data_IF_213168698383
#
_entry.id   IF_213168698383
#
_cell.length_a   1.000
_cell.length_b   1.000
_cell.length_c   1.000
_cell.angle_alpha   90.00
_cell.angle_beta   90.00
_cell.angle_gamma   90.00
#
_symmetry.space_group_name_H-M   'P 1'
#
loop_
_entity.id
_entity.type
_entity.pdbx_description
1 polymer ?
#
# COMPACT_ATOMS: atom_id res chain seq x y z
N UNK A 1 55.77 60.72 5.39
CA UNK A 1 55.26 61.14 7.43
C UNK A 1 53.86 60.22 6.93
N UNK A 2 54.07 59.39 7.70
CA UNK A 2 54.25 59.56 9.46
C UNK A 2 52.53 58.15 9.44
N UNK A 3 52.45 57.37 10.39
CA UNK A 3 53.37 56.73 11.87
C UNK A 3 51.79 55.97 11.70
N UNK A 4 52.30 54.71 12.30
CA UNK A 4 52.03 53.82 13.36
C UNK A 4 50.64 53.98 14.01
N UNK A 5 49.46 52.94 14.03
CA UNK A 5 49.35 52.06 15.28
C UNK A 5 48.30 50.90 15.24
N UNK A 6 49.09 49.15 15.70
CA UNK A 6 49.00 48.54 16.41
C UNK A 6 47.43 48.37 17.17
N UNK A 7 46.58 47.97 17.20
CA UNK A 7 46.42 47.14 18.76
C UNK A 7 45.39 45.78 18.47
N UNK A 8 46.33 44.52 19.10
CA UNK A 8 45.94 43.52 19.48
C UNK A 8 44.48 43.48 20.22
N UNK A 9 43.18 42.67 20.04
CA UNK A 9 42.81 42.26 21.11
C UNK A 9 42.31 40.74 21.40
N UNK A 10 42.74 40.27 21.13
CA UNK A 10 42.29 38.67 21.88
C UNK A 10 40.94 38.68 22.33
N UNK A 11 39.93 38.32 21.69
CA UNK A 11 38.72 37.74 22.61
C UNK A 11 38.47 36.74 22.32
N UNK A 12 39.02 35.44 22.82
CA UNK A 12 38.37 33.82 23.40
C UNK A 12 36.85 34.06 23.39
N UNK A 13 36.14 33.67 22.95
CA UNK A 13 35.18 32.84 22.99
C UNK A 13 34.54 31.78 22.58
N UNK A 14 34.88 30.84 23.58
CA UNK A 14 34.46 29.42 23.86
C UNK A 14 33.38 28.98 23.99
N UNK A 15 32.71 28.86 22.84
CA UNK A 15 31.51 27.82 22.42
C UNK A 15 31.49 26.61 23.14
N UNK A 16 31.32 26.53 23.85
CA UNK A 16 31.14 25.17 25.22
C UNK A 16 29.20 25.15 24.87
N UNK A 17 29.07 23.88 23.50
CA UNK A 17 27.67 24.23 23.17
C UNK A 17 27.23 22.76 23.24
N UNK A 18 27.02 21.58 23.87
CA UNK A 18 26.65 20.50 23.80
C UNK A 18 25.00 20.52 23.02
N UNK A 19 25.42 20.02 21.51
CA UNK A 19 24.48 19.97 20.39
C UNK A 19 24.53 18.52 19.87
N UNK A 20 25.10 17.24 20.88
CA UNK A 20 24.24 15.96 21.15
C UNK A 20 23.61 15.25 20.83
N UNK A 21 22.03 16.10 21.80
CA UNK A 21 21.01 15.95 21.58
C UNK A 21 20.12 15.50 20.50
N UNK A 22 19.94 16.85 19.59
CA UNK A 22 19.04 17.15 18.86
C UNK A 22 19.69 16.11 17.24
N UNK A 23 20.52 15.94 16.83
CA UNK A 23 20.43 14.81 15.70
C UNK A 23 20.52 13.21 16.23
N UNK A 24 20.08 13.57 17.51
CA UNK A 24 19.53 11.75 18.53
C UNK A 24 18.18 11.62 17.97
N UNK A 25 17.45 12.74 17.91
CA UNK A 25 16.03 12.60 18.16
C UNK A 25 15.58 13.30 16.34
N UNK A 26 16.33 13.45 15.76
CA UNK A 26 15.75 13.50 14.25
C UNK A 26 15.37 11.99 13.81
N UNK A 27 16.61 11.13 14.06
CA UNK A 27 16.99 9.84 13.82
C UNK A 27 16.39 8.80 13.95
N UNK A 28 15.28 9.22 15.11
CA UNK A 28 14.34 7.79 15.34
C UNK A 28 12.74 7.55 15.32
N UNK A 29 12.89 8.55 13.84
CA UNK A 29 11.17 8.73 12.91
C UNK A 29 11.86 7.46 11.54
N UNK A 30 12.69 6.96 11.69
CA UNK A 30 13.06 6.00 10.06
C UNK A 30 12.59 4.74 11.06
N UNK A 31 11.04 4.22 10.80
CA UNK A 31 10.78 3.46 10.89
C UNK A 31 11.77 2.33 9.87
N UNK A 32 12.29 1.23 10.40
CA UNK A 32 13.08 0.82 10.54
C UNK A 32 12.06 -0.28 9.38
N UNK A 33 11.91 0.30 7.96
CA UNK A 33 10.56 -0.68 6.93
C UNK A 33 11.00 -2.17 7.21
N UNK A 34 12.21 -2.70 8.11
CA UNK A 34 12.19 -4.21 7.61
C UNK A 34 12.00 -4.92 9.24
N UNK A 35 11.66 -3.80 9.78
CA UNK A 35 10.71 -4.44 11.48
C UNK A 35 10.23 -5.68 11.32
N UNK A 36 9.43 -6.39 10.03
CA UNK A 36 8.28 -7.18 10.04
C UNK A 36 8.62 -8.08 9.52
N UNK A 37 9.91 -8.08 8.97
CA UNK A 37 10.33 -9.11 7.92
C UNK A 37 11.21 -10.05 8.63
N UNK A 38 10.39 -11.66 8.32
CA UNK A 38 10.85 -12.70 9.47
C UNK A 38 11.25 -13.58 8.35
N UNK A 39 12.82 -13.55 8.37
CA UNK A 39 13.76 -13.92 7.22
C UNK A 39 13.73 -15.54 7.58
N UNK A 40 13.45 -16.01 9.04
CA UNK A 40 13.53 -17.27 9.42
C UNK A 40 11.93 -17.78 8.48
N UNK A 41 10.61 -17.13 8.07
CA UNK A 41 9.92 -17.74 7.90
C UNK A 41 10.54 -18.61 6.09
N UNK A 42 10.03 -19.94 5.74
CA UNK A 42 10.75 -20.40 4.48
C UNK A 42 9.53 -20.69 3.52
N UNK A 43 8.32 -19.52 3.86
CA UNK A 43 7.02 -20.05 3.09
C UNK A 43 7.47 -18.99 1.96
N UNK A 44 6.69 -18.78 0.76
CA UNK A 44 6.88 -18.06 -0.17
C UNK A 44 6.13 -17.10 0.10
N UNK A 45 7.04 -15.84 -0.35
CA UNK A 45 5.99 -14.33 -0.04
C UNK A 45 5.08 -14.06 -1.25
N UNK A 46 3.70 -13.28 -0.66
CA UNK A 46 2.85 -12.99 -1.18
C UNK A 46 2.21 -11.68 -0.67
N UNK A 47 2.98 -10.58 -1.92
CA UNK A 47 2.79 -9.31 -0.87
C UNK A 47 1.41 -8.94 -0.99
N UNK A 48 0.66 -8.20 -0.86
CA UNK A 48 -0.73 -7.57 -1.03
C UNK A 48 -0.44 -6.09 -0.41
N UNK A 49 -1.09 -5.08 -1.04
CA UNK A 49 -1.17 -3.88 -0.94
C UNK A 49 -2.36 -3.62 -1.42
N UNK A 50 -2.95 -2.95 -0.34
CA UNK A 50 -4.71 -2.65 -0.04
C UNK A 50 -4.28 -0.69 0.17
N UNK A 51 -4.69 -0.27 -1.33
CA UNK A 51 -4.21 0.73 -1.42
C UNK A 51 -6.05 2.00 -1.60
N UNK A 52 -6.32 2.19 -0.24
CA UNK A 52 -7.38 2.57 0.85
C UNK A 52 -7.68 4.17 0.84
N UNK A 53 -8.76 4.55 -0.30
CA UNK A 53 -8.92 6.11 -0.14
C UNK A 53 -9.66 6.29 1.02
N UNK A 54 -9.13 7.44 1.74
CA UNK A 54 -9.86 7.94 3.26
C UNK A 54 -10.24 9.25 2.97
N UNK A 55 -10.55 10.17 1.68
CA UNK A 55 -11.09 10.94 1.96
C UNK A 55 -12.28 11.17 2.57
N UNK A 56 -13.05 12.40 2.16
CA UNK A 56 -13.86 12.80 2.86
C UNK A 56 -15.51 12.39 2.67
N UNK A 57 -15.46 12.17 1.55
CA UNK A 57 -16.48 11.60 1.15
C UNK A 57 -17.05 10.18 1.15
N UNK A 58 -15.42 9.37 1.43
CA UNK A 58 -15.98 7.81 2.11
C UNK A 58 -16.15 8.13 3.82
N UNK A 59 -16.67 9.07 4.64
CA UNK A 59 -17.16 9.34 5.73
C UNK A 59 -18.30 8.81 6.49
N UNK A 60 -18.70 8.13 7.32
CA UNK A 60 -20.19 6.96 7.58
C UNK A 60 -19.73 5.87 7.41
N UNK A 61 -20.74 5.48 6.25
CA UNK A 61 -20.74 4.21 6.55
C UNK A 61 -19.83 3.81 5.35
N UNK A 62 -19.70 4.22 4.22
CA UNK A 62 -18.27 3.63 3.74
C UNK A 62 -16.89 2.86 4.60
N UNK A 63 -16.27 3.99 4.55
CA UNK A 63 -15.35 3.85 6.06
C UNK A 63 -15.68 2.80 6.83
N UNK A 64 -17.14 3.08 7.75
CA UNK A 64 -17.06 1.72 8.89
C UNK A 64 -17.60 0.50 8.22
N UNK A 65 -17.54 0.02 6.93
CA UNK A 65 -18.25 -0.90 6.24
C UNK A 65 -16.48 -1.91 5.72
N UNK A 66 -15.99 -0.93 4.82
CA UNK A 66 -14.27 -1.22 4.81
C UNK A 66 -13.25 -1.62 5.67
N UNK A 67 -13.35 -1.02 7.20
CA UNK A 67 -13.02 -0.97 8.28
C UNK A 67 -13.24 -3.05 8.90
N UNK A 68 -14.74 -2.73 8.82
CA UNK A 68 -15.02 -3.92 9.01
C UNK A 68 -14.57 -5.26 8.43
N UNK A 69 -14.72 -4.80 7.01
CA UNK A 69 -14.75 -5.71 6.20
C UNK A 69 -12.79 -6.47 5.92
N UNK A 70 -12.13 -5.30 6.24
CA UNK A 70 -10.99 -5.50 6.12
C UNK A 70 -10.21 -6.37 7.25
N UNK A 71 -10.90 -6.23 8.73
CA UNK A 71 -10.69 -6.97 9.80
C UNK A 71 -11.18 -8.54 9.67
N UNK A 72 -12.50 -8.54 8.68
CA UNK A 72 -12.95 -9.77 8.53
C UNK A 72 -11.56 -10.54 7.38
N UNK A 73 -11.61 -9.97 6.76
CA UNK A 73 -10.58 -10.41 6.03
C UNK A 73 -9.07 -11.16 5.84
N UNK A 74 -8.72 -10.64 7.27
CA UNK A 74 -6.85 -11.05 7.99
C UNK A 74 -7.78 -11.82 8.71
N UNK A 75 -8.91 -12.18 9.62
CA UNK A 75 -8.99 -13.01 10.25
C UNK A 75 -9.48 -14.47 9.30
N UNK A 76 -9.56 -14.17 8.23
CA UNK A 76 -10.30 -15.66 7.08
C UNK A 76 -8.71 -15.91 6.76
N UNK A 77 -7.77 -15.06 6.28
CA UNK A 77 -6.79 -15.52 6.00
C UNK A 77 -5.54 -16.06 7.05
N UNK A 78 -6.13 -16.06 9.01
CA UNK A 78 -5.24 -16.36 9.33
C UNK A 78 -5.69 -18.01 9.61
N UNK A 79 -7.01 -17.92 9.46
CA UNK A 79 -7.26 -19.15 9.26
C UNK A 79 -6.77 -20.54 8.56
N UNK A 80 -6.42 -19.86 7.67
CA UNK A 80 -5.92 -21.07 6.56
C UNK A 80 -3.84 -20.73 6.69
N UNK A 81 -3.43 -21.93 7.25
CA UNK A 81 -1.94 -21.73 8.01
C UNK A 81 -0.87 -21.65 6.54
N UNK A 82 -1.21 -21.89 4.97
CA UNK A 82 -0.40 -21.62 4.16
C UNK A 82 -0.16 -20.38 4.24
N UNK A 83 -1.75 -19.63 3.52
CA UNK A 83 -2.29 -18.40 3.54
C UNK A 83 -1.07 -17.20 4.46
N UNK A 84 -1.54 -17.95 5.96
CA UNK A 84 -1.49 -16.90 6.81
C UNK A 84 0.56 -16.51 7.27
N UNK A 85 1.10 -17.69 6.74
CA UNK A 85 2.58 -17.84 6.75
C UNK A 85 3.16 -16.80 5.56
N UNK A 86 2.51 -17.07 4.34
CA UNK A 86 2.82 -16.56 2.71
C UNK A 86 2.34 -14.98 2.82
N UNK A 87 0.79 -14.95 3.27
CA UNK A 87 0.88 -13.65 2.34
C UNK A 87 0.85 -12.53 3.73
N UNK A 88 1.55 -11.43 3.16
CA UNK A 88 2.06 -10.11 3.99
C UNK A 88 1.11 -8.85 3.18
N UNK A 89 0.40 -8.62 4.33
CA UNK A 89 -0.40 -7.95 4.11
C UNK A 89 0.78 -6.00 4.30
N UNK A 90 -0.05 -5.07 3.34
CA UNK A 90 0.06 -3.66 3.88
C UNK A 90 -1.08 -2.72 3.56
N UNK A 91 -1.15 -2.07 4.40
CA UNK A 91 -2.63 -0.89 4.05
C UNK A 91 -1.90 0.51 4.10
N UNK A 92 -2.49 0.82 3.09
CA UNK A 92 -1.89 2.32 2.65
C UNK A 92 -2.86 2.71 2.24
N UNK A 93 -3.40 4.49 3.44
CA UNK A 93 -4.36 5.20 2.97
C UNK A 93 -3.99 6.10 2.34
N UNK A 94 -4.87 6.93 1.34
CA UNK A 94 -4.91 8.56 1.38
C UNK A 94 -5.81 9.12 1.29
N UNK A 95 -5.74 10.65 1.28
CA UNK A 95 -6.37 11.52 1.97
C UNK A 95 -6.05 12.94 1.36
N UNK A 96 -5.72 14.08 1.96
CA UNK A 96 -5.05 15.02 2.13
C UNK A 96 -3.20 14.48 1.52
N UNK A 97 -2.87 13.26 1.79
CA UNK A 97 -1.44 12.74 1.63
C UNK A 97 -1.76 11.05 1.94
N UNK A 98 -0.46 11.07 1.22
CA UNK A 98 -0.76 9.04 1.36
C UNK A 98 0.22 8.99 2.81
N UNK A 99 -0.35 7.70 3.73
CA UNK A 99 0.58 7.36 4.46
C UNK A 99 0.15 5.62 4.57
N UNK A 100 1.25 5.11 5.47
CA UNK A 100 1.00 3.71 5.10
C UNK A 100 0.57 3.42 6.80
N UNK A 101 -1.13 2.85 7.08
CA UNK A 101 -1.30 2.79 7.71
C UNK A 101 -0.66 1.69 8.89
N UNK A 102 -0.68 0.15 7.83
CA UNK A 102 -0.54 -0.67 8.17
C UNK A 102 0.87 -1.69 7.44
N UNK A 103 2.40 -1.46 7.80
CA UNK A 103 3.46 -2.02 7.08
C UNK A 103 3.41 -3.40 6.68
N UNK A 104 4.01 -3.90 5.68
CA UNK A 104 4.35 -4.76 5.27
C UNK A 104 4.33 -6.24 6.53
N UNK A 105 3.34 -6.90 6.91
CA UNK A 105 3.19 -7.47 7.65
C UNK A 105 2.38 -8.99 7.42
N UNK A 106 3.07 -10.07 7.75
CA UNK A 106 2.80 -11.55 7.50
C UNK A 106 1.73 -11.83 8.45
N UNK A 107 0.31 -12.11 7.52
CA UNK A 107 -0.98 -12.28 8.35
C UNK A 107 -0.81 -12.91 9.81
N UNK A 108 0.00 -13.87 10.27
CA UNK A 108 0.08 -14.41 11.33
C UNK A 108 0.61 -13.63 12.02
N UNK A 109 1.35 -12.41 11.98
CA UNK A 109 2.27 -11.87 12.54
C UNK A 109 1.12 -10.38 12.82
N UNK A 110 0.27 -10.31 12.27
CA UNK A 110 -0.43 -9.18 12.60
C UNK A 110 -1.68 -8.95 13.36
N UNK A 111 -1.14 -8.56 14.57
CA UNK A 111 -2.10 -8.27 15.85
C UNK A 111 -3.20 -7.55 16.07
N UNK A 112 -2.95 -7.00 15.18
CA UNK A 112 -4.23 -5.53 15.14
C UNK A 112 -4.36 -4.32 13.60
N UNK A 113 -5.12 -4.66 13.45
CA UNK A 113 -5.13 -3.40 12.08
C UNK A 113 -5.83 -2.20 13.15
N UNK A 114 -5.30 -1.19 12.46
CA UNK A 114 -5.72 0.51 13.05
C UNK A 114 -6.83 0.83 12.04
N UNK A 115 -8.15 1.51 12.99
CA UNK A 115 -9.47 2.13 12.79
C UNK A 115 -8.65 3.28 11.45
N UNK A 116 -8.98 2.92 10.20
CA UNK A 116 -9.23 3.89 9.22
C UNK A 116 -10.49 5.10 9.76
N UNK A 117 -10.33 6.31 9.27
CA UNK A 117 -10.89 7.60 9.19
C UNK A 117 -11.14 7.79 8.13
N UNK A 118 -12.01 8.26 7.82
CA UNK A 118 -12.43 9.57 6.68
C UNK A 118 -12.37 11.46 6.71
N UNK A 119 -11.65 12.06 6.07
CA UNK A 119 -11.14 12.96 6.32
C UNK A 119 -10.23 13.42 4.88
N UNK A 120 -10.12 15.19 4.69
CA UNK A 120 -9.69 15.63 3.88
C UNK A 120 -10.28 15.42 1.94
N UNK A 121 -9.06 15.50 1.13
CA UNK A 121 -9.34 15.38 -0.17
C UNK A 121 -8.87 13.81 -0.81
N UNK A 122 -8.17 13.59 -2.45
CA UNK A 122 -8.09 12.40 -2.55
C UNK A 122 -6.79 12.33 -3.42
N UNK A 123 -5.95 12.60 -2.41
CA UNK A 123 -4.31 12.75 -3.19
C UNK A 123 -3.91 11.44 -3.38
N UNK A 124 -4.61 10.75 -4.64
CA UNK A 124 -4.76 8.87 -5.33
C UNK A 124 -2.99 9.25 -5.95
N UNK A 125 -2.39 10.08 -6.09
CA UNK A 125 -1.27 10.18 -6.80
C UNK A 125 -0.12 9.64 -6.17
N UNK A 126 -0.57 10.46 -4.71
CA UNK A 126 0.76 10.11 -3.71
C UNK A 126 0.29 9.20 -3.29
N UNK A 127 -0.86 8.36 -3.35
CA UNK A 127 -0.86 6.81 -2.50
C UNK A 127 -0.58 6.19 -3.73
N UNK A 128 -0.27 6.19 -5.40
CA UNK A 128 0.36 4.95 -6.25
C UNK A 128 1.45 5.19 -6.31
N UNK A 129 2.12 6.55 -5.65
CA UNK A 129 3.67 6.64 -5.55
C UNK A 129 4.19 5.88 -4.06
N UNK A 130 3.76 6.30 -3.08
CA UNK A 130 3.89 5.17 -2.17
C UNK A 130 3.74 3.97 -2.57
N UNK A 131 3.06 3.41 -3.02
CA UNK A 131 2.32 1.57 -3.20
C UNK A 131 3.94 1.71 -3.94
N UNK A 132 3.64 2.35 -5.43
CA UNK A 132 5.21 1.90 -6.36
C UNK A 132 6.35 1.59 -5.85
N UNK A 133 6.70 2.56 -4.79
CA UNK A 133 7.67 2.76 -4.28
C UNK A 133 7.96 1.35 -2.90
N UNK A 134 7.51 1.15 -1.56
CA UNK A 134 6.45 0.22 -0.99
C UNK A 134 6.91 -1.40 -1.97
N UNK A 135 6.47 -1.40 -2.80
CA UNK A 135 6.61 -2.67 -3.96
C UNK A 135 7.83 -2.83 -3.99
N UNK A 136 8.37 -2.13 -4.55
CA UNK A 136 9.82 -1.93 -5.51
C UNK A 136 10.82 -2.33 -4.13
N UNK A 137 10.45 -1.48 -2.82
CA UNK A 137 11.21 -1.89 -1.83
C UNK A 137 11.51 -3.35 -0.89
N UNK A 138 9.61 -4.08 -1.18
CA UNK A 138 9.73 -5.20 -0.44
C UNK A 138 10.11 -6.09 -1.92
N UNK A 139 10.06 -5.84 -3.20
CA UNK A 139 11.08 -7.02 -3.38
C UNK A 139 12.05 -6.46 -4.14
N UNK A 140 12.95 -5.93 -3.29
CA UNK A 140 14.21 -5.88 -3.76
C UNK A 140 14.66 -6.74 -2.24
N UNK A 141 14.19 -6.90 -1.15
CA UNK A 141 14.57 -7.38 -0.24
C UNK A 141 14.07 -8.39 0.17
N UNK A 142 12.90 -9.44 -0.54
CA UNK A 142 12.66 -10.92 -1.09
C UNK A 142 14.14 -11.22 -2.17
N UNK A 143 14.43 -10.09 -2.80
CA UNK A 143 15.58 -10.90 -3.67
C UNK A 143 17.38 -10.73 -3.20
N UNK A 144 17.35 -10.16 -2.13
CA UNK A 144 18.33 -9.53 -1.33
C UNK A 144 18.88 -11.12 -0.66
N UNK A 145 17.08 -11.91 0.01
CA UNK A 145 17.42 -12.48 1.02
C UNK A 145 17.08 -13.82 0.50
N UNK A 146 17.35 -13.94 -1.00
CA UNK A 146 17.12 -15.25 -1.77
C UNK A 146 14.91 -15.81 -1.55
N UNK A 147 14.53 -15.08 -1.01
CA UNK A 147 13.58 -15.41 -0.49
C UNK A 147 12.08 -15.61 -1.96
N UNK A 148 11.51 -16.69 -2.27
CA UNK A 148 10.59 -17.19 -3.53
C UNK A 148 9.40 -16.42 -3.25
N UNK A 149 8.93 -15.73 -3.82
CA UNK A 149 7.93 -14.99 -4.05
C UNK A 149 6.52 -14.96 -4.92
N UNK A 150 5.49 -15.26 -4.85
CA UNK A 150 4.39 -14.88 -5.88
C UNK A 150 4.33 -13.12 -6.55
N UNK A 151 3.57 -13.19 -7.87
CA UNK A 151 3.46 -12.21 -8.11
C UNK A 151 2.65 -11.35 -7.03
N UNK A 152 3.01 -9.79 -7.09
CA UNK A 152 1.71 -8.72 -6.25
C UNK A 152 1.02 -8.71 -6.05
N UNK A 153 -0.43 -8.66 -4.98
CA UNK A 153 -0.81 -7.61 -5.09
C UNK A 153 -1.82 -6.36 -5.21
N UNK A 154 -1.55 -5.59 -6.08
CA UNK A 154 -2.15 -4.01 -5.08
C UNK A 154 -3.83 -3.48 -5.43
N UNK A 155 -4.47 -3.50 -4.79
CA UNK A 155 -5.80 -3.27 -4.80
C UNK A 155 -6.30 -2.06 -4.48
N UNK A 156 -6.62 -1.15 -5.15
CA UNK A 156 -6.71 0.53 -5.53
C UNK A 156 -8.47 0.66 -4.99
N UNK A 157 -9.07 1.15 -3.76
CA UNK A 157 -10.25 0.99 -3.46
C UNK A 157 -10.74 2.86 -2.96
N UNK A 158 -11.78 3.18 -4.08
CA UNK A 158 -12.01 4.67 -4.30
C UNK A 158 -13.39 5.09 -4.24
N UNK A 159 -14.21 5.99 -3.71
CA UNK A 159 -15.53 6.37 -4.38
C UNK A 159 -15.21 7.80 -4.60
N UNK A 160 -14.07 8.22 -5.46
CA UNK A 160 -14.21 9.23 -5.76
C UNK A 160 -12.93 9.62 -7.27
N UNK A 161 -12.43 10.84 -7.12
CA UNK A 161 -11.55 11.08 -8.43
C UNK A 161 -10.68 11.14 -7.69
N UNK A 162 -8.82 11.72 -8.52
CA UNK A 162 -7.94 12.31 -7.96
C UNK A 162 -7.91 13.61 -7.64
N UNK A 163 -7.78 14.31 -6.78
CA UNK A 163 -7.66 15.66 -6.33
C UNK A 163 -5.79 16.65 -6.49
N UNK A 164 -4.86 15.37 -6.77
CA UNK A 164 -3.93 15.55 -7.06
C UNK A 164 -2.67 15.36 -8.78
N UNK A 165 -1.78 15.34 -8.76
CA UNK A 165 -1.21 15.15 -9.91
C UNK A 165 -1.10 13.89 -9.93
N UNK A 166 -2.03 12.95 -11.05
CA UNK A 166 -1.72 11.71 -10.78
C UNK A 166 -1.53 11.26 -11.72
N UNK A 167 -1.07 11.10 -12.74
CA UNK A 167 -1.40 11.14 -13.84
C UNK A 167 -0.07 9.97 -14.46
N UNK A 168 1.21 10.62 -13.74
CA UNK A 168 2.49 9.95 -13.51
C UNK A 168 2.44 8.34 -13.26
N UNK A 169 2.29 8.96 -12.08
CA UNK A 169 2.01 7.84 -11.19
C UNK A 169 1.00 6.56 -11.37
N UNK A 170 -0.46 6.79 -12.18
CA UNK A 170 -0.79 6.21 -12.65
C UNK A 170 -0.47 4.94 -13.75
N UNK A 171 0.67 5.88 -14.43
CA UNK A 171 0.86 5.24 -16.08
C UNK A 171 2.45 4.01 -15.61
N UNK A 172 2.91 4.67 -14.21
CA UNK A 172 3.89 3.34 -14.05
C UNK A 172 3.07 2.59 -13.54
N UNK A 173 2.30 2.32 -12.40
CA UNK A 173 1.12 1.70 -11.78
C UNK A 173 0.71 0.72 -12.62
N UNK A 174 0.16 1.04 -13.56
CA UNK A 174 -0.63 0.47 -14.66
C UNK A 174 0.33 -0.19 -16.16
N UNK A 175 1.44 0.37 -16.09
CA UNK A 175 2.13 -0.57 -17.12
C UNK A 175 2.94 -1.77 -16.41
N UNK A 176 3.18 -1.49 -14.96
CA UNK A 176 3.64 -2.85 -13.89
C UNK A 176 2.28 -3.77 -14.30
N UNK A 177 1.00 -3.43 -13.92
CA UNK A 177 0.00 -4.66 -14.21
C UNK A 177 -0.38 -4.90 -15.95
N UNK A 178 -0.23 -3.90 -16.72
CA UNK A 178 0.17 -4.45 -17.97
C UNK A 178 1.44 -5.44 -18.46
N UNK A 179 2.01 -5.19 -17.97
CA UNK A 179 3.29 -6.47 -18.24
C UNK A 179 3.53 -7.36 -17.34
N UNK A 180 2.28 -7.67 -16.72
CA UNK A 180 2.21 -8.98 -15.52
C UNK A 180 2.74 -8.95 -14.95
N UNK A 181 3.42 -8.16 -14.05
CA UNK A 181 4.60 -7.94 -13.23
C UNK A 181 3.89 -7.49 -11.53
N UNK A 182 2.09 -7.40 -11.69
CA UNK A 182 1.53 -7.08 -10.40
C UNK A 182 0.30 -7.62 -11.00
N UNK A 183 -0.86 -7.80 -9.80
CA UNK A 183 -2.15 -8.41 -9.95
C UNK A 183 -2.63 -6.84 -9.37
N UNK A 184 -3.28 -5.82 -10.68
CA UNK A 184 -3.35 -4.60 -9.86
C UNK A 184 -5.02 -4.55 -10.63
N UNK A 185 -5.89 -4.37 -9.31
CA UNK A 185 -7.06 -4.45 -9.30
C UNK A 185 -7.56 -2.64 -8.81
N UNK A 186 -8.68 -2.41 -9.75
CA UNK A 186 -9.17 -1.22 -9.36
C UNK A 186 -10.54 -1.70 -8.39
N UNK A 187 -11.11 -0.94 -7.16
CA UNK A 187 -12.78 -1.34 -6.95
C UNK A 187 -13.41 -0.21 -6.80
N UNK A 188 -13.93 0.29 -7.57
CA UNK A 188 -15.34 1.54 -7.27
C UNK A 188 -16.29 1.36 -6.08
N UNK A 189 -16.04 2.34 -5.57
CA UNK A 189 -17.11 2.45 -4.37
C UNK A 189 -18.01 2.75 -4.16
N UNK A 190 -19.61 2.47 -4.92
CA UNK A 190 -20.83 3.41 -4.93
C UNK A 190 -20.83 4.27 -6.08
N UNK A 191 -22.08 4.83 -6.10
CA UNK A 191 -22.14 5.71 -7.73
C UNK A 191 -21.26 6.82 -7.84
N UNK A 192 -20.51 7.24 -7.04
CA UNK A 192 -20.00 8.73 -7.46
C UNK A 192 -18.39 8.65 -7.83
N UNK A 193 -17.96 7.85 -8.04
CA UNK A 193 -16.73 7.35 -8.50
C UNK A 193 -16.63 7.98 -9.96
N UNK A 194 -15.69 8.42 -10.06
CA UNK A 194 -15.21 9.39 -11.62
C UNK A 194 -14.56 7.86 -12.58
N UNK A 195 -15.41 6.96 -13.14
CA UNK A 195 -15.39 5.48 -14.07
C UNK A 195 -13.84 6.08 -15.28
N UNK A 196 -14.48 6.95 -15.60
CA UNK A 196 -13.89 7.48 -16.38
C UNK A 196 -11.95 7.41 -16.12
N UNK A 197 -11.54 8.54 -15.27
CA UNK A 197 -10.38 8.52 -14.85
C UNK A 197 -10.17 7.33 -14.11
N UNK A 198 -10.93 5.97 -13.30
CA UNK A 198 -10.20 4.85 -12.78
C UNK A 198 -10.11 4.22 -14.31
N UNK A 199 -10.68 4.15 -15.51
CA UNK A 199 -10.59 3.18 -16.97
C UNK A 199 -9.24 4.14 -16.92
N UNK A 200 -8.46 5.16 -17.12
CA UNK A 200 -7.09 5.95 -17.19
C UNK A 200 -6.39 5.06 -16.17
N UNK A 201 -6.42 4.72 -14.70
CA UNK A 201 -5.60 4.35 -14.10
C UNK A 201 -5.23 3.20 -13.97
N UNK A 202 -6.50 2.24 -14.44
CA UNK A 202 -6.08 0.37 -14.53
C UNK A 202 -5.78 0.16 -16.31
N UNK A 203 -4.94 -1.06 -15.85
CA UNK A 203 -4.60 -1.58 -17.40
C UNK A 203 -5.88 -2.07 -17.99
N UNK A 204 -5.47 -1.77 -19.37
CA UNK A 204 -6.50 -2.20 -20.38
C UNK A 204 -7.46 -3.77 -20.05
N UNK A 205 -6.43 -4.55 -19.71
CA UNK A 205 -7.18 -5.84 -19.48
C UNK A 205 -7.06 -6.24 -18.24
N UNK A 206 -7.48 -5.44 -17.45
CA UNK A 206 -8.06 -5.28 -15.96
C UNK A 206 -9.23 -4.12 -15.92
N UNK A 207 -10.38 -3.29 -15.63
CA UNK A 207 -10.55 -2.71 -15.77
C UNK A 207 -11.30 -2.53 -14.31
N UNK A 208 -11.70 -1.42 -13.58
CA UNK A 208 -12.22 -1.22 -12.73
C UNK A 208 -13.38 -2.17 -12.34
N UNK A 209 -13.24 -2.07 -11.41
CA UNK A 209 -14.33 -3.06 -10.87
C UNK A 209 -15.66 -2.47 -9.75
N UNK A 210 -16.85 -2.10 -10.32
CA UNK A 210 -17.85 -1.71 -9.13
C UNK A 210 -18.58 -2.29 -8.23
N UNK A 211 -18.15 -1.91 -7.23
CA UNK A 211 -18.37 -2.25 -5.59
C UNK A 211 -20.05 -1.98 -5.69
N UNK A 212 -21.43 -2.23 -5.94
CA UNK A 212 -22.43 -1.81 -5.69
C UNK A 212 -22.93 -2.30 -4.00
N UNK A 213 -23.92 -1.46 -3.83
CA UNK A 213 -24.10 -1.74 -2.35
C UNK A 213 -23.12 -2.03 -1.26
N UNK A 214 -21.96 -1.42 -0.96
CA UNK A 214 -21.12 -1.42 -0.61
C UNK A 214 -20.69 -3.22 0.07
N UNK A 215 -20.56 -3.71 -1.05
CA UNK A 215 -20.73 -5.35 -1.05
C UNK A 215 -19.26 -5.70 -0.71
N UNK A 216 -18.25 -5.02 0.33
CA UNK A 216 -16.76 -5.13 0.92
C UNK A 216 -16.92 -6.66 1.27
N UNK A 217 -17.19 -6.95 1.99
CA UNK A 217 -17.63 -8.52 2.68
C UNK A 217 -17.41 -9.43 1.53
N UNK A 218 -18.33 -9.61 0.58
CA UNK A 218 -18.20 -10.36 -0.52
C UNK A 218 -16.57 -10.43 -1.66
N UNK A 219 -16.59 -8.88 -1.86
CA UNK A 219 -15.10 -8.85 -2.37
C UNK A 219 -13.89 -8.94 -1.40
N UNK A 220 -13.82 -9.25 0.07
CA UNK A 220 -12.59 -9.32 0.35
C UNK A 220 -12.58 -10.79 0.63
N UNK A 221 -13.88 -11.21 0.91
CA UNK A 221 -14.22 -12.99 0.59
C UNK A 221 -13.53 -13.53 -0.26
N UNK A 222 -13.72 -13.14 -1.62
CA UNK A 222 -13.43 -13.47 -3.15
C UNK A 222 -11.25 -13.30 -2.96
N UNK A 223 -10.86 -12.39 -2.50
CA UNK A 223 -9.60 -11.96 -2.76
C UNK A 223 -9.13 -12.85 -1.62
N UNK A 224 -9.63 -13.13 -0.36
CA UNK A 224 -9.41 -14.26 0.45
C UNK A 224 -8.90 -15.91 0.21
N UNK A 225 -9.78 -16.29 -1.16
CA UNK A 225 -10.02 -17.22 -1.54
C UNK A 225 -8.94 -17.55 -2.64
N UNK A 226 -9.23 -15.83 -3.50
CA UNK A 226 -7.66 -16.10 -4.21
C UNK A 226 -6.76 -15.89 -3.93
N UNK A 227 -6.21 -15.57 -2.87
CA UNK A 227 -4.94 -15.31 -2.26
C UNK A 227 -4.59 -16.75 -1.63
N UNK A 228 -5.31 -17.46 -0.67
CA UNK A 228 -5.42 -18.77 -0.39
C UNK A 228 -4.85 -19.94 -1.53
N UNK A 229 -5.50 -19.71 -2.42
CA UNK A 229 -5.05 -20.33 -3.86
C UNK A 229 -3.97 -20.12 -4.52
N UNK A 230 -3.82 -18.70 -4.53
CA UNK A 230 -2.13 -18.60 -5.07
C UNK A 230 -0.79 -19.39 -3.67
N UNK A 231 -1.34 -19.25 -2.51
CA UNK A 231 -0.48 -19.57 -1.74
C UNK A 231 0.04 -20.75 -1.93
N UNK A 232 -1.17 -22.28 -2.00
CA UNK A 232 -1.20 -23.28 -2.18
C UNK A 232 -0.91 -23.60 -3.48
N UNK A 233 -0.39 -23.04 -4.31
CA UNK A 233 0.31 -23.20 -5.61
C UNK A 233 1.49 -23.26 -5.46
N UNK A 234 2.40 -23.74 -6.59
CA UNK A 234 3.88 -23.79 -6.84
C UNK A 234 4.68 -22.23 -7.41
N UNK A 235 5.30 -21.77 -6.57
CA UNK A 235 5.69 -20.20 -7.45
C UNK A 235 6.41 -20.07 -9.00
N UNK A 236 5.53 -20.13 -9.86
CA UNK A 236 5.77 -20.01 -11.36
C UNK A 236 6.00 -18.61 -11.61
N UNK A 237 7.18 -18.18 -12.79
CA UNK A 237 7.18 -17.22 -13.48
C UNK A 237 5.81 -16.85 -14.15
N UNK A 238 4.84 -18.12 -14.98
CA UNK A 238 3.70 -18.11 -15.25
C UNK A 238 2.53 -18.04 -14.31
N UNK A 239 2.15 -17.35 -13.92
CA UNK A 239 1.17 -17.41 -13.67
C UNK A 239 -0.66 -17.78 -14.03
N UNK A 240 -0.68 -18.91 -14.33
CA UNK A 240 -1.79 -19.84 -15.00
C UNK A 240 -2.87 -19.39 -13.56
N UNK A 241 -3.03 -18.99 -13.08
CA UNK A 241 -4.19 -18.84 -11.87
C UNK A 241 -5.40 -18.05 -12.33
N UNK A 242 -5.91 -18.79 -13.02
CA UNK A 242 -7.58 -18.01 -13.62
C UNK A 242 -8.13 -17.92 -12.21
N UNK A 243 -8.32 -16.44 -12.43
CA UNK A 243 -9.67 -15.79 -10.84
C UNK A 243 -10.81 -15.71 -11.88
N UNK A 244 -11.82 -16.39 -11.42
CA UNK A 244 -13.19 -16.53 -11.51
C UNK A 244 -14.01 -15.26 -10.83
N UNK A 245 -13.97 -13.74 -11.65
CA UNK A 245 -14.49 -12.96 -10.95
C UNK A 245 -15.99 -13.24 -10.21
N UNK A 246 -16.25 -12.94 -9.11
CA UNK A 246 -17.90 -13.28 -8.29
C UNK A 246 -18.61 -12.46 -9.37
N UNK A 247 -19.81 -13.19 -9.77
CA UNK A 247 -21.15 -12.75 -10.80
C UNK A 247 -22.35 -11.51 -10.34
N UNK A 248 -21.01 -10.68 -9.38
CA UNK A 248 -21.56 -9.62 -8.91
C UNK A 248 -20.65 -8.45 -9.45
N UNK A 249 -19.49 -8.92 -10.16
CA UNK A 249 -18.49 -7.62 -10.81
C UNK A 249 -19.21 -7.94 -12.48
N UNK A 250 -19.67 -6.50 -12.53
CA UNK A 250 -19.80 -6.45 -14.35
C UNK A 250 -19.10 -6.36 -14.68
N UNK A 251 -18.80 -7.35 -15.61
CA UNK A 251 -17.50 -7.44 -16.68
C UNK A 251 -17.98 -7.36 -18.43
N UNK A 252 -19.53 -6.40 -18.47
CA UNK A 252 -19.86 -6.36 -19.53
C UNK A 252 -19.75 -5.22 -20.02
N UNK A 253 -19.06 -4.11 -19.76
CA UNK A 253 -17.98 -3.12 -20.60
C UNK A 253 -16.71 -3.67 -20.60
N UNK A 254 -16.22 -4.69 -20.99
CA UNK A 254 -14.73 -5.26 -21.06
C UNK A 254 -14.35 -5.59 -22.70
#
# INVERSE_FOLDING_TARGET
MGVYNNFNNHRNNSFNGNNKGDYAMMNKRSHNKFENFDINNSAPRCPVILLVDTSGSMNGEPINELNAAIRQFVEELKQDEVASSSVELEIISFNDSAQIATPYTAIQDLNSIPTLYADGYTSMGAGLDLATNELQARRRLYKQNGCAAYKPWVVLMTDGGPNDNWEQSAAVMRKLGEQKKIWYLGVEIGPWVDHHTMGQIMPLNSPPMKLDGLRFREFFKWLSDSLKSVSSSAVSEEDNVQFAFPGWVDISEM
#
